data_IF_858204446861
#
_entry.id   IF_858204446861
#
_cell.length_a   1.000
_cell.length_b   1.000
_cell.length_c   1.000
_cell.angle_alpha   90.00
_cell.angle_beta   90.00
_cell.angle_gamma   90.00
#
_symmetry.space_group_name_H-M   'P 1'
#
loop_
_entity.id
_entity.type
_entity.pdbx_description
1 polymer ?
#
# COMPACT_ATOMS: atom_id res chain seq x y z
N UNK A 1 -4.15 -6.68 -9.69
CA UNK A 1 -4.34 -5.78 -8.42
C UNK A 1 -3.28 -4.76 -8.24
N UNK A 2 -3.17 -3.58 -7.69
CA UNK A 2 -2.52 -2.28 -7.74
C UNK A 2 -1.12 -2.15 -7.41
N UNK A 3 -0.61 -3.46 -7.18
CA UNK A 3 1.06 -3.15 -6.91
C UNK A 3 1.38 -1.88 -5.87
N UNK A 4 2.38 -1.69 -5.81
CA UNK A 4 3.35 -0.75 -5.45
C UNK A 4 4.40 0.14 -6.30
N UNK A 5 4.98 1.26 -6.04
CA UNK A 5 6.15 2.26 -6.79
C UNK A 5 7.05 1.29 -5.33
N UNK A 6 8.22 1.50 -5.50
CA UNK A 6 9.33 0.79 -4.18
C UNK A 6 9.81 2.17 -3.56
N UNK A 7 10.23 2.29 -2.61
CA UNK A 7 10.28 3.19 -1.80
C UNK A 7 11.97 3.90 -2.15
N UNK A 8 12.72 3.19 -2.28
CA UNK A 8 14.48 3.07 -2.64
C UNK A 8 14.36 3.54 -4.13
N UNK A 9 13.19 3.24 -4.99
CA UNK A 9 14.20 3.28 -6.53
C UNK A 9 12.75 3.29 -7.15
N UNK A 10 12.43 4.29 -8.33
CA UNK A 10 11.50 4.29 -9.02
C UNK A 10 10.73 2.95 -10.11
N UNK A 11 11.28 1.77 -9.29
CA UNK A 11 10.69 0.43 -9.94
C UNK A 11 9.03 0.50 -9.27
N UNK A 12 7.65 -0.04 -10.31
CA UNK A 12 6.53 -0.55 -9.84
C UNK A 12 6.90 -2.24 -9.90
N UNK A 13 6.14 -2.22 -8.49
CA UNK A 13 5.94 -4.18 -8.24
C UNK A 13 5.17 -4.66 -8.14
N UNK A 14 4.85 -5.97 -8.38
CA UNK A 14 3.15 -6.85 -7.46
C UNK A 14 2.37 -5.90 -8.52
N UNK A 15 2.48 -5.79 -9.24
CA UNK A 15 1.25 -5.11 -9.94
C UNK A 15 0.27 -6.40 -10.96
N UNK A 16 -0.80 -6.98 -10.59
CA UNK A 16 -1.71 -8.01 -10.78
C UNK A 16 -1.82 -8.86 -9.88
N UNK A 17 -0.57 -8.58 -8.75
CA UNK A 17 -0.61 -9.95 -7.99
C UNK A 17 -1.13 -9.37 -6.44
N UNK A 18 -1.05 -8.10 -5.61
CA UNK A 18 -1.00 -7.65 -4.85
C UNK A 18 -1.35 -6.47 -4.55
N UNK A 19 -2.70 -6.22 -4.09
CA UNK A 19 -2.99 -4.59 -3.51
C UNK A 19 -2.32 -3.83 -2.40
N UNK A 20 -1.75 -2.66 -2.74
CA UNK A 20 -1.38 -1.99 -1.54
C UNK A 20 -2.08 -0.59 -1.88
N UNK A 21 -2.62 -0.43 -0.57
CA UNK A 21 -3.49 0.88 -0.72
C UNK A 21 -2.92 1.51 0.51
N UNK A 22 -3.26 3.13 0.63
CA UNK A 22 -3.15 3.65 2.13
C UNK A 22 -4.00 3.46 2.82
N UNK A 23 -4.32 3.33 3.83
CA UNK A 23 -5.44 3.16 4.85
C UNK A 23 -5.38 4.63 5.99
N UNK A 24 -4.62 5.04 6.87
CA UNK A 24 -4.23 6.08 7.65
C UNK A 24 -3.26 6.77 7.46
N UNK A 25 -3.50 8.10 8.06
CA UNK A 25 -2.18 8.98 8.27
C UNK A 25 -0.69 8.26 8.60
N UNK A 26 0.67 8.94 8.12
CA UNK A 26 1.25 8.55 8.52
C UNK A 26 1.88 9.48 10.13
N UNK A 27 2.62 8.58 10.56
CA UNK A 27 3.00 8.85 12.00
C UNK A 27 4.47 10.11 11.91
N UNK A 28 5.36 9.53 11.59
CA UNK A 28 6.92 10.33 11.24
C UNK A 28 6.92 9.70 9.99
N UNK A 29 8.00 8.43 10.21
CA UNK A 29 8.66 7.76 8.93
C UNK A 29 8.17 6.97 8.64
N UNK A 30 6.95 6.45 8.87
CA UNK A 30 6.24 5.34 8.69
C UNK A 30 4.48 5.72 8.69
N UNK A 31 3.70 4.99 7.70
CA UNK A 31 2.43 5.47 7.23
C UNK A 31 1.72 3.51 7.50
N UNK A 32 0.65 3.84 7.52
CA UNK A 32 -0.09 2.46 7.56
C UNK A 32 -1.18 1.90 5.39
N UNK A 33 -0.59 0.89 5.37
CA UNK A 33 -1.42 0.22 4.24
C UNK A 33 -2.39 -0.90 4.65
N UNK A 34 -3.34 -1.24 3.90
CA UNK A 34 -3.84 -2.02 3.25
C UNK A 34 -3.37 -2.93 2.22
N UNK A 35 -2.89 -4.12 3.08
CA UNK A 35 -2.53 -5.19 1.81
C UNK A 35 -3.29 -6.36 1.48
N UNK A 36 -3.27 -6.79 0.21
CA UNK A 36 -3.96 -8.15 0.22
C UNK A 36 -4.00 -8.68 -1.26
N UNK A 37 -4.35 -10.36 -1.42
CA UNK A 37 -3.71 -11.05 -2.34
C UNK A 37 -4.66 -11.92 -2.35
N UNK A 38 -4.69 -13.02 -3.00
CA UNK A 38 -5.76 -13.89 -3.73
C UNK A 38 -6.37 -14.95 -2.20
N UNK A 39 -5.47 -14.93 -1.40
CA UNK A 39 -5.89 -15.62 0.14
C UNK A 39 -5.68 -14.59 1.13
N UNK A 40 -5.21 -13.91 1.17
CA UNK A 40 -4.69 -12.99 3.30
C UNK A 40 -4.94 -11.84 2.27
N UNK A 41 -5.79 -11.48 3.57
CA UNK A 41 -6.06 -9.70 3.55
C UNK A 41 -5.21 -9.28 4.92
N UNK A 42 -4.53 -8.33 5.31
CA UNK A 42 -3.94 -7.35 6.34
C UNK A 42 -4.25 -5.89 6.20
N UNK A 43 -4.92 -5.39 7.51
CA UNK A 43 -5.72 -3.94 7.37
C UNK A 43 -4.96 -3.13 7.71
N UNK A 44 -3.48 -2.94 8.52
CA UNK A 44 -2.94 -2.05 9.20
C UNK A 44 -1.41 -2.40 9.23
N UNK A 45 -0.68 -2.99 8.16
CA UNK A 45 0.67 -2.86 7.57
C UNK A 45 1.72 -1.31 7.96
N UNK A 46 2.15 -1.75 8.96
CA UNK A 46 3.22 -0.41 9.43
C UNK A 46 4.53 -0.59 7.82
N UNK A 47 4.47 0.62 7.45
CA UNK A 47 5.54 0.30 5.96
C UNK A 47 6.13 1.78 5.77
N UNK A 48 7.06 2.52 5.42
CA UNK A 48 7.77 3.69 4.74
C UNK A 48 6.56 3.95 4.45
N UNK A 49 6.89 5.55 4.88
CA UNK A 49 5.63 6.64 3.97
C UNK A 49 6.25 6.83 2.88
N UNK A 50 7.64 6.76 2.08
CA UNK A 50 8.30 6.99 0.83
C UNK A 50 8.06 5.70 0.07
N UNK A 51 6.95 4.77 0.15
CA UNK A 51 6.55 4.18 -1.08
C UNK A 51 5.43 4.40 -1.51
N UNK A 52 5.50 4.21 -3.18
CA UNK A 52 4.18 4.81 -3.45
C UNK A 52 2.72 3.82 -3.46
N UNK A 53 2.21 4.05 -2.90
CA UNK A 53 0.34 3.07 -3.27
C UNK A 53 -0.68 3.96 -3.56
N UNK A 54 -1.82 2.90 -4.04
CA UNK A 54 -2.67 4.00 -4.54
C UNK A 54 -3.55 4.14 -3.62
N UNK A 55 -4.39 5.07 -3.96
CA UNK A 55 -5.67 5.66 -3.01
C UNK A 55 -6.55 5.40 -3.37
N UNK A 56 -7.92 4.67 -3.12
CA UNK A 56 -9.10 4.48 -3.14
C UNK A 56 -10.03 5.36 -2.32
N UNK A 57 -10.56 6.17 -2.96
CA UNK A 57 -12.02 6.58 -2.22
C UNK A 57 -13.12 5.85 -2.06
N UNK A 58 -13.97 5.37 -0.89
CA UNK A 58 -15.11 5.00 -0.69
C UNK A 58 -15.99 5.56 -0.42
N UNK A 59 -17.38 5.24 -0.45
CA UNK A 59 -18.45 6.38 -0.76
C UNK A 59 -19.46 5.87 0.26
N UNK A 60 -20.05 6.32 0.85
CA UNK A 60 -21.31 5.56 1.72
C UNK A 60 -22.29 6.20 1.14
#
# INVERSE_FOLDING_TARGET
>A
MAGQRHYSDSNLAQQGTNGHYWSSSPSTNNAYELTFDSANISFTNIITRSYGFSIRCFKN
#
